data_IF_190781830102
#
_entry.id   IF_190781830102
#
_cell.length_a   1.000
_cell.length_b   1.000
_cell.length_c   1.000
_cell.angle_alpha   90.00
_cell.angle_beta   90.00
_cell.angle_gamma   90.00
#
_symmetry.space_group_name_H-M   'P 1'
#
loop_
_entity.id
_entity.type
_entity.pdbx_description
1 polymer ?
#
# COMPACT_ATOMS: atom_id res chain seq x y z
N UNK A 1 -42.42 -4.73 7.54
CA UNK A 1 -40.94 -3.75 7.71
C UNK A 1 -40.19 -3.83 6.83
N UNK A 2 -39.71 -5.20 6.11
CA UNK A 2 -38.50 -5.27 5.02
C UNK A 2 -39.12 -4.53 4.18
N UNK A 3 -40.30 -3.98 3.55
CA UNK A 3 -40.37 -3.27 2.08
C UNK A 3 -39.87 -1.79 2.44
N UNK A 4 -40.33 -1.61 3.52
CA UNK A 4 -39.89 -0.04 4.08
C UNK A 4 -37.91 0.36 3.62
N UNK A 5 -37.51 -0.53 4.34
CA UNK A 5 -36.03 -0.08 4.46
C UNK A 5 -35.59 -0.49 2.92
N UNK A 6 -36.08 -1.13 2.12
CA UNK A 6 -35.73 -1.52 0.67
C UNK A 6 -36.00 0.06 -0.44
N UNK A 7 -37.16 1.20 -0.06
CA UNK A 7 -37.14 2.51 -0.69
C UNK A 7 -36.07 3.18 -0.02
N UNK A 8 -35.33 3.45 0.91
CA UNK A 8 -34.42 4.50 1.43
C UNK A 8 -33.05 4.12 0.62
N UNK A 9 -32.28 3.07 0.50
CA UNK A 9 -31.26 2.47 -0.06
C UNK A 9 -31.67 2.92 -1.41
N UNK A 10 -32.35 3.27 -2.24
CA UNK A 10 -32.50 3.40 -3.83
C UNK A 10 -32.57 5.48 -3.82
N UNK A 11 -32.63 5.82 -2.62
CA UNK A 11 -32.30 7.13 -2.80
C UNK A 11 -30.79 7.79 -2.46
N UNK A 12 -29.80 6.43 -2.61
CA UNK A 12 -28.58 6.55 -3.05
C UNK A 12 -28.37 6.17 -4.30
N UNK A 13 -29.06 5.93 -4.61
CA UNK A 13 -28.78 5.41 -6.57
C UNK A 13 -29.18 6.62 -7.30
N UNK A 14 -28.19 7.31 -7.86
CA UNK A 14 -28.65 8.46 -8.82
C UNK A 14 -27.19 8.56 -10.55
N UNK A 15 -28.06 7.55 -10.85
CA UNK A 15 -27.21 7.40 -12.44
C UNK A 15 -27.34 8.38 -12.92
N UNK A 16 -27.92 9.54 -13.09
CA UNK A 16 -28.01 11.12 -13.80
C UNK A 16 -26.47 11.87 -12.98
N UNK A 17 -25.94 11.26 -11.59
CA UNK A 17 -24.79 12.37 -11.12
C UNK A 17 -23.49 12.26 -11.94
N UNK A 18 -23.10 13.54 -12.32
CA UNK A 18 -21.68 13.42 -12.82
C UNK A 18 -20.95 13.78 -11.54
N UNK A 19 -19.93 12.93 -11.52
CA UNK A 19 -18.71 12.96 -10.04
C UNK A 19 -18.30 14.13 -10.34
N UNK A 20 -17.87 15.27 -9.73
CA UNK A 20 -17.18 16.71 -9.77
C UNK A 20 -15.30 15.90 -9.83
N UNK A 21 -14.21 16.82 -10.08
CA UNK A 21 -12.97 16.82 -9.52
C UNK A 21 -12.74 16.85 -8.11
N UNK A 22 -13.54 17.03 -7.16
CA UNK A 22 -13.38 16.93 -5.86
C UNK A 22 -13.83 15.42 -5.01
N UNK A 23 -14.73 15.00 -5.82
CA UNK A 23 -15.38 13.72 -5.56
C UNK A 23 -14.37 12.54 -5.17
N UNK A 24 -14.41 11.55 -4.17
CA UNK A 24 -13.91 10.24 -4.42
C UNK A 24 -14.58 9.58 -5.13
N UNK A 25 -14.02 8.45 -6.19
CA UNK A 25 -14.95 7.56 -6.23
C UNK A 25 -13.92 6.32 -6.03
N UNK A 26 -14.94 5.39 -5.85
CA UNK A 26 -14.88 3.95 -5.62
C UNK A 26 -15.48 2.84 -6.53
N UNK A 27 -14.76 2.16 -6.94
CA UNK A 27 -15.13 0.60 -7.81
C UNK A 27 -15.61 -0.42 -7.05
N UNK A 28 -16.76 -1.07 -7.23
CA UNK A 28 -17.15 -1.60 -6.43
C UNK A 28 -17.72 -2.94 -7.11
N UNK A 29 -16.81 -4.32 -6.96
CA UNK A 29 -17.50 -5.43 -7.74
C UNK A 29 -18.07 -6.05 -7.04
N UNK A 30 -19.27 -6.66 -7.09
CA UNK A 30 -20.53 -7.11 -6.07
C UNK A 30 -20.96 -8.63 -6.51
N UNK A 31 -21.85 -9.21 -5.87
CA UNK A 31 -22.97 -10.36 -6.20
C UNK A 31 -23.60 -10.31 -5.28
N UNK A 32 -25.25 -10.20 -5.27
CA UNK A 32 -25.79 -9.84 -4.56
C UNK A 32 -27.33 -11.11 -5.25
N UNK A 33 -28.32 -11.41 -4.60
CA UNK A 33 -29.86 -12.36 -4.65
C UNK A 33 -30.92 -11.10 -4.61
N UNK A 34 -30.19 -10.17 -4.12
CA UNK A 34 -31.28 -9.31 -4.05
C UNK A 34 -31.72 -7.81 -5.14
N UNK A 35 -32.46 -7.24 -5.62
CA UNK A 35 -32.56 -6.26 -6.01
C UNK A 35 -31.37 -5.38 -6.03
N UNK A 36 -30.51 -5.50 -7.50
CA UNK A 36 -29.28 -4.78 -7.75
C UNK A 36 -29.18 -2.95 -7.24
N UNK A 37 -29.94 -2.25 -7.28
CA UNK A 37 -30.16 -1.30 -7.03
C UNK A 37 -30.22 -0.74 -5.60
N UNK A 38 -31.20 -1.96 -4.63
CA UNK A 38 -31.36 -1.96 -3.41
C UNK A 38 -29.97 -2.47 -2.69
N UNK A 39 -28.86 -3.48 -2.95
CA UNK A 39 -27.93 -3.74 -2.78
C UNK A 39 -26.94 -2.51 -2.84
N UNK A 40 -26.40 -2.28 -3.81
CA UNK A 40 -25.38 -1.13 -4.28
C UNK A 40 -25.87 0.26 -3.36
N UNK A 41 -26.90 0.86 -3.45
CA UNK A 41 -27.38 1.79 -2.70
C UNK A 41 -27.54 1.31 -1.37
N UNK A 42 -27.29 0.64 -0.92
CA UNK A 42 -27.31 0.09 0.64
C UNK A 42 -25.31 0.24 0.68
N UNK A 43 -24.57 -0.37 -0.24
CA UNK A 43 -23.15 -0.44 -0.18
C UNK A 43 -22.88 1.44 0.37
N UNK A 44 -23.78 2.14 -0.88
CA UNK A 44 -23.30 3.64 -0.50
C UNK A 44 -24.14 4.67 0.10
N UNK A 45 -25.00 4.09 0.96
CA UNK A 45 -25.53 4.14 2.28
C UNK A 45 -25.15 4.10 3.53
N UNK A 46 -24.58 2.81 3.72
CA UNK A 46 -23.66 2.42 4.84
C UNK A 46 -22.42 2.71 4.77
N UNK A 47 -21.91 3.24 3.86
CA UNK A 47 -20.58 3.77 3.81
C UNK A 47 -19.81 5.07 3.62
N UNK A 48 -21.63 6.01 4.35
CA UNK A 48 -21.35 7.78 3.90
C UNK A 48 -22.65 7.98 5.22
N UNK A 49 -23.56 8.12 5.05
CA UNK A 49 -24.57 8.73 6.07
C UNK A 49 -25.68 8.58 6.31
N UNK A 50 -25.85 7.11 5.82
CA UNK A 50 -27.49 6.13 5.51
C UNK A 50 -27.37 4.97 6.82
N UNK A 51 -28.56 4.52 7.03
CA UNK A 51 -28.84 3.45 7.88
C UNK A 51 -29.95 3.06 7.18
N UNK A 52 -30.40 1.81 8.35
CA UNK A 52 -31.40 0.89 7.61
C UNK A 52 -32.66 0.87 8.20
N UNK A 53 -32.85 3.00 8.61
CA UNK A 53 -34.47 3.18 9.00
C UNK A 53 -34.68 4.66 8.37
N UNK A 54 -35.30 5.21 8.26
CA UNK A 54 -36.19 6.30 8.13
C UNK A 54 -35.30 7.23 9.17
N UNK A 55 -34.43 8.43 8.93
CA UNK A 55 -33.91 9.69 10.15
C UNK A 55 -34.92 10.36 10.49
N UNK A 56 -35.64 10.74 11.76
CA UNK A 56 -36.25 11.91 11.69
C UNK A 56 -35.22 12.75 11.69
N UNK A 57 -33.81 12.74 12.06
CA UNK A 57 -32.55 13.48 12.56
C UNK A 57 -31.95 14.16 10.98
N UNK A 58 -32.40 13.63 9.91
CA UNK A 58 -31.60 13.67 8.84
C UNK A 58 -32.12 15.24 7.89
N UNK A 59 -31.06 16.03 7.95
CA UNK A 59 -30.83 17.29 7.57
C UNK A 59 -30.95 17.34 5.67
N UNK A 60 -31.95 18.54 5.54
CA UNK A 60 -31.11 18.37 3.74
C UNK A 60 -29.55 18.34 3.39
N UNK A 61 -28.77 18.78 4.62
CA UNK A 61 -27.33 19.37 4.52
C UNK A 61 -26.76 17.98 4.22
N UNK A 62 -27.42 16.90 5.22
CA UNK A 62 -26.86 15.50 4.96
C UNK A 62 -27.17 14.83 4.13
N UNK A 63 -28.55 14.96 3.79
CA UNK A 63 -28.57 14.63 1.96
C UNK A 63 -27.73 14.81 1.35
N UNK A 64 -27.54 16.25 0.94
CA UNK A 64 -26.61 16.45 -0.25
C UNK A 64 -25.24 15.91 -0.08
N UNK A 65 -24.76 15.89 1.37
CA UNK A 65 -23.35 14.77 1.58
C UNK A 65 -23.48 13.39 0.80
N UNK A 66 -24.84 12.84 1.28
CA UNK A 66 -24.52 11.23 0.59
C UNK A 66 -23.69 10.90 -0.19
N UNK A 67 -23.43 9.96 -0.17
CA UNK A 67 -22.99 9.05 -1.40
C UNK A 67 -23.84 8.55 -2.73
N UNK A 68 -23.28 8.79 -3.73
CA UNK A 68 -24.08 8.48 -5.01
C UNK A 68 -23.82 7.58 -5.67
N UNK A 69 -24.27 6.63 -6.03
CA UNK A 69 -23.87 5.35 -7.20
C UNK A 69 -24.69 5.92 -8.39
N UNK A 70 -23.38 6.39 -9.42
CA UNK A 70 -23.35 6.60 -10.31
C UNK A 70 -23.49 5.81 -11.78
N UNK A 71 -22.99 4.63 -11.25
CA UNK A 71 -22.79 3.95 -12.79
C UNK A 71 -22.76 2.72 -11.58
N UNK A 72 -23.82 1.66 -12.60
CA UNK A 72 -24.01 0.06 -12.14
C UNK A 72 -23.79 -0.57 -13.54
N UNK A 73 -22.83 -1.41 -13.99
CA UNK A 73 -22.88 -2.58 -14.72
C UNK A 73 -22.38 -3.72 -14.29
N UNK A 74 -23.30 -4.55 -14.98
CA UNK A 74 -23.26 -5.88 -14.34
C UNK A 74 -23.33 -6.39 -13.02
N UNK A 75 -21.92 -6.33 -12.49
CA UNK A 75 -21.60 -6.64 -11.16
C UNK A 75 -20.57 -5.88 -10.73
N UNK A 76 -21.00 -5.01 -11.39
CA UNK A 76 -19.85 -3.85 -10.75
C UNK A 76 -20.63 -2.43 -10.59
N UNK A 77 -20.40 -1.66 -9.91
CA UNK A 77 -20.85 -0.46 -9.52
C UNK A 77 -19.86 0.88 -8.98
N UNK A 78 -19.79 1.86 -9.27
CA UNK A 78 -19.29 2.90 -8.72
C UNK A 78 -20.36 3.97 -8.20
N UNK A 79 -19.26 4.24 -7.18
CA UNK A 79 -20.00 5.28 -5.96
C UNK A 79 -18.94 6.54 -5.87
N UNK A 80 -19.51 7.63 -5.70
CA UNK A 80 -18.77 8.94 -5.84
C UNK A 80 -19.62 9.48 -4.13
N UNK A 81 -18.33 9.92 -3.42
CA UNK A 81 -18.01 10.75 -1.88
C UNK A 81 -18.24 11.76 -2.24
N UNK A 82 -18.83 12.76 -1.70
CA UNK A 82 -18.29 14.31 -1.55
C UNK A 82 -16.83 14.22 -0.37
N UNK A 83 -16.00 15.07 -0.74
CA UNK A 83 -14.94 14.99 -0.13
C UNK A 83 -15.48 15.50 1.40
N UNK A 84 -16.20 16.19 1.31
CA UNK A 84 -16.59 16.97 2.68
C UNK A 84 -17.14 15.89 3.85
N UNK A 85 -17.27 14.39 3.42
CA UNK A 85 -17.69 13.28 4.08
C UNK A 85 -15.96 12.78 5.07
N UNK A 86 -14.87 13.07 4.42
CA UNK A 86 -13.88 12.85 5.05
C UNK A 86 -12.41 13.91 5.68
N UNK A 87 -12.19 13.54 6.65
CA UNK A 87 -11.11 14.12 7.36
C UNK A 87 -9.63 14.38 6.37
N UNK A 88 -9.56 15.21 6.02
CA UNK A 88 -8.23 15.91 5.10
C UNK A 88 -7.16 14.74 6.13
N UNK A 89 -5.91 14.47 5.14
CA UNK A 89 -5.09 13.62 5.69
C UNK A 89 -5.12 12.28 6.86
N UNK A 90 -6.28 11.92 6.98
CA UNK A 90 -6.94 10.85 7.88
C UNK A 90 -6.90 9.31 7.07
N UNK A 91 -6.18 8.66 6.36
CA UNK A 91 -6.37 7.15 6.14
C UNK A 91 -7.06 6.48 6.78
N UNK A 92 -7.25 6.12 7.94
CA UNK A 92 -7.78 5.30 8.85
C UNK A 92 -9.44 5.70 8.49
N UNK A 93 -9.60 6.89 8.37
CA UNK A 93 -11.26 7.59 8.24
C UNK A 93 -11.59 7.11 7.01
N UNK A 94 -10.69 7.11 6.24
CA UNK A 94 -11.10 7.16 4.85
C UNK A 94 -11.28 5.67 4.66
N UNK A 95 -10.75 4.55 4.89
CA UNK A 95 -10.67 3.03 4.97
C UNK A 95 -11.97 3.06 6.44
N UNK A 96 -12.49 4.30 7.32
CA UNK A 96 -13.84 2.84 8.20
C UNK A 96 -14.66 3.68 7.18
N UNK A 97 -14.81 4.47 6.18
CA UNK A 97 -16.22 4.81 5.51
C UNK A 97 -16.18 3.97 4.15
N UNK A 98 -14.97 3.52 3.26
CA UNK A 98 -15.14 2.72 1.87
C UNK A 98 -14.95 1.55 2.18
N UNK A 99 -14.27 1.27 3.04
CA UNK A 99 -14.03 -0.27 3.70
C UNK A 99 -14.14 -1.15 5.26
N UNK A 100 -14.99 -0.30 5.47
CA UNK A 100 -15.92 -0.59 6.97
C UNK A 100 -16.98 -1.57 6.66
N UNK A 101 -18.02 -1.26 7.17
CA UNK A 101 -18.70 -1.92 7.38
C UNK A 101 -19.58 -2.86 6.08
N UNK A 102 -19.66 -1.80 5.24
CA UNK A 102 -20.29 -2.43 3.87
C UNK A 102 -20.09 -4.12 3.77
N UNK A 103 -18.95 -4.57 3.82
CA UNK A 103 -17.90 -6.01 3.79
C UNK A 103 -19.00 -7.03 4.53
N UNK A 104 -19.31 -6.71 5.22
CA UNK A 104 -19.93 -7.58 6.58
C UNK A 104 -21.98 -7.48 5.99
N UNK A 105 -22.10 -6.38 4.87
CA UNK A 105 -23.73 -6.47 4.93
C UNK A 105 -24.27 -8.03 4.57
N UNK A 106 -25.75 -8.02 4.83
CA UNK A 106 -26.25 -9.26 4.36
C UNK A 106 -27.29 -8.96 3.09
N UNK A 107 -27.05 -7.81 2.38
CA UNK A 107 -27.14 -6.75 1.10
C UNK A 107 -27.15 -7.48 -0.03
N UNK A 108 -25.14 -7.97 0.28
CA UNK A 108 -24.62 -8.22 -1.06
C UNK A 108 -23.90 -10.10 -0.18
N UNK A 109 -23.79 -10.74 -1.22
CA UNK A 109 -23.07 -11.92 -0.74
C UNK A 109 -21.96 -12.01 -1.40
N UNK A 110 -20.93 -11.01 -1.98
CA UNK A 110 -19.76 -10.75 -2.01
C UNK A 110 -19.47 -9.01 -2.50
N UNK A 111 -18.15 -8.86 -2.35
CA UNK A 111 -18.31 -7.27 -1.78
C UNK A 111 -16.83 -7.10 -1.88
N UNK A 112 -16.39 -6.47 -3.34
CA UNK A 112 -14.64 -6.36 -3.60
C UNK A 112 -14.57 -4.81 -3.86
N UNK A 113 -13.95 -3.84 -2.88
CA UNK A 113 -12.84 -2.50 -3.86
C UNK A 113 -12.21 -2.79 -4.13
N UNK A 114 -12.36 -3.04 -6.17
CA UNK A 114 -11.29 -3.01 -7.03
C UNK A 114 -10.45 -1.87 -7.09
N UNK A 115 -11.08 -0.61 -6.93
CA UNK A 115 -10.32 0.55 -7.16
C UNK A 115 -10.78 2.17 -6.47
N UNK A 116 -9.88 3.16 -6.30
CA UNK A 116 -10.46 4.45 -5.75
C UNK A 116 -9.64 5.36 -6.77
N UNK A 117 -10.45 6.20 -6.84
CA UNK A 117 -9.37 7.83 -7.14
C UNK A 117 -9.86 8.65 -6.19
N UNK A 118 -8.94 9.22 -6.20
CA UNK A 118 -8.55 10.46 -4.88
C UNK A 118 -8.65 11.66 -5.59
N UNK A 119 -9.50 13.03 -5.20
CA UNK A 119 -9.12 14.24 -5.59
C UNK A 119 -7.89 14.77 -5.25
N UNK A 120 -7.37 16.13 -5.80
CA UNK A 120 -6.40 17.09 -6.22
C UNK A 120 -6.17 17.16 -4.43
N UNK A 121 -7.09 17.58 -3.86
CA UNK A 121 -6.83 18.56 -2.12
C UNK A 121 -6.97 17.32 -1.14
N UNK A 122 -7.20 16.03 -1.72
CA UNK A 122 -7.38 14.77 -0.51
C UNK A 122 -5.84 14.56 -0.74
N UNK A 123 -5.21 14.02 -2.36
CA UNK A 123 -4.26 13.71 -2.12
C UNK A 123 -3.04 14.67 -1.30
N UNK A 124 -3.24 16.19 -1.95
CA UNK A 124 -2.57 16.66 -1.42
C UNK A 124 -2.65 17.04 -0.04
N UNK A 125 -3.16 16.87 0.76
CA UNK A 125 -3.39 16.40 2.18
C UNK A 125 -2.62 15.75 3.31
N UNK A 126 -1.67 14.63 2.25
CA UNK A 126 -0.41 13.63 2.54
C UNK A 126 0.82 14.22 2.24
N UNK A 127 1.82 13.77 2.65
CA UNK A 127 3.09 13.85 2.94
C UNK A 127 3.75 13.62 1.64
N UNK A 128 3.01 12.31 0.89
CA UNK A 128 3.37 11.43 -0.41
C UNK A 128 5.03 11.07 -0.02
N UNK A 129 5.87 10.13 -1.19
CA UNK A 129 6.84 9.64 -0.74
C UNK A 129 7.87 10.93 -0.66
N UNK A 130 9.05 10.96 0.10
CA UNK A 130 9.74 11.59 0.19
C UNK A 130 11.17 11.60 -0.78
N UNK A 131 11.16 10.48 -1.34
CA UNK A 131 12.57 10.01 -2.21
C UNK A 131 12.24 9.69 -3.41
N UNK A 132 10.81 8.66 -3.33
CA UNK A 132 10.43 8.06 -4.10
C UNK A 132 11.66 7.25 -5.32
N UNK A 133 11.38 6.87 -6.33
CA UNK A 133 12.47 6.64 -7.56
C UNK A 133 13.67 7.12 -7.68
N UNK A 134 13.46 8.50 -8.16
CA UNK A 134 14.43 8.81 -8.70
C UNK A 134 15.70 9.22 -7.29
N UNK A 135 14.93 9.66 -5.70
CA UNK A 135 15.84 9.72 -4.52
C UNK A 135 16.38 8.42 -4.40
N UNK A 136 15.50 7.26 -4.66
CA UNK A 136 16.38 5.87 -3.81
C UNK A 136 17.59 5.92 -4.51
N UNK A 137 17.49 5.82 -6.26
CA UNK A 137 18.35 5.86 -7.33
C UNK A 137 19.65 6.63 -6.95
N UNK A 138 19.54 7.51 -6.66
CA UNK A 138 20.85 8.71 -5.82
C UNK A 138 21.23 8.91 -4.52
N UNK A 139 20.39 7.48 -3.65
CA UNK A 139 20.68 7.03 -2.77
C UNK A 139 21.91 5.60 -3.11
N UNK A 140 21.91 5.15 -4.36
CA UNK A 140 22.68 3.75 -4.41
C UNK A 140 23.59 4.35 -5.70
N UNK A 141 23.71 5.82 -6.52
CA UNK A 141 23.86 6.02 -7.59
C UNK A 141 24.23 4.97 -8.63
N UNK A 142 23.20 4.06 -8.55
CA UNK A 142 22.93 3.28 -9.88
C UNK A 142 21.55 3.75 -10.60
N UNK A 143 21.82 3.65 -11.70
CA UNK A 143 20.47 4.82 -13.11
C UNK A 143 19.98 3.60 -14.07
N UNK A 144 20.97 2.58 -14.21
CA UNK A 144 20.74 1.53 -15.77
C UNK A 144 20.31 0.52 -15.50
N UNK A 145 20.19 -0.48 -14.02
CA UNK A 145 19.72 -1.60 -14.24
C UNK A 145 18.66 -1.37 -12.72
N UNK A 146 17.91 -2.73 -12.51
CA UNK A 146 17.29 -2.52 -11.20
C UNK A 146 18.43 -2.95 -10.20
N UNK A 147 17.96 -2.87 -8.99
CA UNK A 147 18.78 -2.71 -8.19
C UNK A 147 18.33 -3.73 -7.32
N UNK A 148 19.37 -4.79 -7.06
CA UNK A 148 19.41 -6.06 -6.06
C UNK A 148 19.69 -6.46 -4.98
N UNK A 149 18.32 -7.17 -4.24
CA UNK A 149 18.21 -7.36 -3.18
C UNK A 149 18.05 -9.00 -3.00
N UNK A 150 18.48 -8.70 -1.37
CA UNK A 150 18.27 -10.27 -0.63
C UNK A 150 17.63 -10.31 0.72
N UNK A 151 17.10 -11.07 1.02
CA UNK A 151 16.27 -11.70 2.62
C UNK A 151 17.48 -12.12 2.96
N UNK A 152 17.84 -11.77 4.32
CA UNK A 152 18.82 -13.23 5.07
C UNK A 152 17.68 -14.19 5.65
N UNK A 153 18.40 -15.18 5.14
CA UNK A 153 17.84 -16.84 5.35
C UNK A 153 18.57 -17.66 6.10
N UNK A 154 18.05 -18.53 7.30
CA UNK A 154 16.42 -18.61 7.54
C UNK A 154 15.65 -17.42 8.31
N UNK A 155 14.81 -17.36 7.82
CA UNK A 155 13.48 -16.02 8.09
C UNK A 155 13.70 -15.93 9.85
N UNK A 156 13.81 -16.54 10.89
CA UNK A 156 14.64 -16.58 12.03
C UNK A 156 15.52 -17.29 12.35
N UNK A 157 16.17 -17.41 13.87
CA UNK A 157 16.84 -18.17 14.11
C UNK A 157 18.28 -17.91 14.66
N UNK A 158 18.78 -17.08 13.68
CA UNK A 158 20.36 -17.21 13.38
C UNK A 158 20.44 -16.06 14.76
N UNK A 159 21.90 -16.01 15.26
CA UNK A 159 22.14 -15.18 16.04
C UNK A 159 22.32 -13.89 15.68
N UNK A 160 22.56 -12.80 16.81
CA UNK A 160 22.77 -11.25 15.68
C UNK A 160 23.87 -11.63 14.48
N UNK A 161 25.42 -12.28 15.12
CA UNK A 161 26.79 -12.44 14.68
C UNK A 161 26.24 -13.41 13.10
N UNK A 162 25.78 -14.03 13.11
CA UNK A 162 25.66 -15.01 12.08
C UNK A 162 24.87 -14.07 11.06
N UNK A 163 23.87 -13.63 11.95
CA UNK A 163 23.25 -12.86 10.62
C UNK A 163 24.10 -11.45 10.00
N UNK A 164 24.60 -10.79 10.54
CA UNK A 164 25.63 -9.81 10.08
C UNK A 164 26.34 -10.34 9.25
N UNK A 165 27.21 -11.46 9.22
CA UNK A 165 27.74 -12.54 8.37
C UNK A 165 27.31 -12.59 7.41
N UNK A 166 26.06 -13.30 7.29
CA UNK A 166 25.28 -13.39 5.75
C UNK A 166 25.15 -12.05 5.23
N UNK A 167 24.86 -10.68 5.68
CA UNK A 167 24.73 -9.53 5.49
C UNK A 167 25.91 -9.29 4.54
N UNK A 168 26.69 -9.24 5.25
CA UNK A 168 28.45 -8.86 4.67
C UNK A 168 28.80 -9.84 3.33
N UNK A 169 28.34 -11.24 3.45
CA UNK A 169 29.22 -11.99 2.54
C UNK A 169 28.08 -11.49 0.92
N UNK A 170 26.82 -11.44 0.99
CA UNK A 170 25.73 -11.59 0.32
C UNK A 170 25.87 -9.70 -0.40
N UNK A 171 26.37 -8.89 0.19
CA UNK A 171 26.94 -7.50 0.12
C UNK A 171 28.26 -7.48 -0.99
N UNK A 172 29.09 -8.18 -0.66
CA UNK A 172 30.60 -8.49 -1.05
C UNK A 172 30.05 -9.71 -2.32
N UNK A 173 28.83 -10.24 -2.58
CA UNK A 173 28.69 -11.20 -3.74
C UNK A 173 28.14 -10.43 -4.67
N UNK A 174 27.69 -9.10 -4.03
CA UNK A 174 27.35 -8.16 -5.46
C UNK A 174 25.75 -7.66 -4.89
N UNK A 175 24.96 -8.19 -3.88
CA UNK A 175 23.90 -7.56 -3.55
C UNK A 175 23.74 -6.14 -3.33
N UNK A 176 22.53 -5.13 -3.99
CA UNK A 176 23.01 -3.63 -3.23
C UNK A 176 22.14 -3.82 -1.91
N UNK A 177 21.34 -4.52 -1.92
CA UNK A 177 19.92 -4.39 -0.30
C UNK A 177 20.27 -5.41 -0.08
N UNK A 178 20.02 -5.35 1.68
CA UNK A 178 19.87 -6.39 2.11
C UNK A 178 18.44 -6.35 3.33
N UNK A 179 17.56 -6.88 3.16
CA UNK A 179 16.79 -6.83 4.28
C UNK A 179 17.04 -7.97 5.44
N UNK A 180 15.98 -7.36 6.86
CA UNK A 180 15.37 -8.03 7.76
C UNK A 180 14.36 -8.54 6.47
N UNK A 181 13.74 -10.05 7.55
CA UNK A 181 12.48 -10.57 6.98
C UNK A 181 11.90 -9.85 8.15
N UNK A 182 9.92 -9.98 7.35
CA UNK A 182 9.10 -9.48 7.65
C UNK A 182 8.85 -9.88 8.98
N UNK A 183 9.07 -11.11 9.49
CA UNK A 183 8.87 -11.40 11.30
C UNK A 183 9.82 -11.50 12.28
N UNK A 184 11.36 -11.00 11.60
CA UNK A 184 12.76 -10.75 12.12
C UNK A 184 12.11 -9.34 13.15
N UNK A 185 12.30 -9.04 13.99
CA UNK A 185 12.09 -7.54 14.56
C UNK A 185 13.33 -7.17 16.02
N UNK A 186 12.83 -7.75 17.38
CA UNK A 186 14.08 -7.78 18.23
C UNK A 186 13.74 -9.33 19.28
N UNK A 187 13.77 -10.35 18.62
CA UNK A 187 13.84 -11.48 19.24
C UNK A 187 15.15 -11.85 20.03
N UNK A 188 14.80 -12.73 21.36
CA UNK A 188 16.27 -12.46 22.26
C UNK A 188 17.45 -12.97 21.50
N UNK A 189 17.42 -13.96 20.65
CA UNK A 189 18.54 -14.39 19.95
C UNK A 189 19.21 -13.26 18.81
N UNK A 190 18.52 -12.26 18.63
CA UNK A 190 18.61 -11.02 17.29
C UNK A 190 18.11 -9.79 17.92
N UNK A 191 18.77 -9.23 18.31
CA UNK A 191 17.64 -7.73 19.09
C UNK A 191 17.89 -6.89 18.62
N UNK A 192 16.94 -5.99 17.89
CA UNK A 192 17.34 -4.53 17.15
C UNK A 192 18.14 -3.96 17.10
N UNK A 193 19.10 -3.30 18.44
CA UNK A 193 20.30 -2.78 18.52
C UNK A 193 21.23 -3.31 18.57
N UNK A 194 21.50 -4.53 18.45
CA UNK A 194 22.83 -5.36 18.20
C UNK A 194 23.46 -5.41 17.01
N UNK A 195 21.91 -5.70 16.41
CA UNK A 195 21.81 -5.71 14.59
C UNK A 195 22.04 -4.94 13.88
N UNK A 196 21.73 -3.25 14.31
CA UNK A 196 21.59 -2.33 13.36
C UNK A 196 23.47 -1.65 13.97
N UNK A 197 24.32 -1.75 15.41
CA UNK A 197 25.11 -1.51 15.43
C UNK A 197 25.98 -2.39 14.72
N UNK A 198 26.10 -3.75 14.72
CA UNK A 198 26.80 -4.64 14.10
C UNK A 198 26.84 -4.70 12.17
N UNK A 199 25.40 -4.46 11.76
CA UNK A 199 25.07 -4.19 10.58
C UNK A 199 25.77 -2.96 9.70
N UNK A 200 26.03 -2.06 10.16
CA UNK A 200 26.58 -0.62 10.05
C UNK A 200 27.76 -0.86 9.94
N UNK A 201 28.55 -1.88 11.23
CA UNK A 201 30.08 -1.67 10.93
C UNK A 201 30.43 -2.69 9.60
N UNK A 202 29.64 -3.97 9.52
CA UNK A 202 29.87 -4.92 8.35
C UNK A 202 29.55 -4.51 6.90
N UNK A 203 28.48 -3.35 6.96
CA UNK A 203 28.17 -2.68 5.42
C UNK A 203 29.28 -1.64 5.23
N UNK A 204 29.70 -0.92 6.13
CA UNK A 204 31.29 -0.16 5.92
C UNK A 204 32.20 -1.00 5.65
N UNK A 205 32.41 -2.06 6.14
CA UNK A 205 33.87 -2.74 5.48
C UNK A 205 33.44 -3.50 3.97
N UNK A 206 31.83 -3.88 3.86
CA UNK A 206 31.83 -4.46 2.49
C UNK A 206 31.88 -3.42 1.61
N UNK A 207 31.63 -1.94 1.97
CA UNK A 207 31.61 -0.83 1.03
C UNK A 207 32.71 -0.94 0.60
N UNK A 208 33.87 -0.43 1.42
CA UNK A 208 35.74 -0.62 0.98
C UNK A 208 35.91 -1.68 -0.05
N UNK A 209 35.59 -3.08 0.22
CA UNK A 209 35.94 -4.41 -0.13
C UNK A 209 35.26 -3.96 -1.54
N UNK A 210 34.21 -3.77 -2.27
CA UNK A 210 33.42 -3.85 -3.10
C UNK A 210 33.78 -2.43 -4.14
N UNK A 211 34.10 -1.25 -3.14
CA UNK A 211 33.64 0.17 -3.57
C UNK A 211 32.54 0.62 -3.76
N UNK A 212 31.34 0.28 -3.58
CA UNK A 212 29.79 0.11 -4.35
C UNK A 212 28.98 0.37 -3.05
N UNK A 213 28.23 1.36 -3.24
CA UNK A 213 27.21 1.54 -1.72
C UNK A 213 26.13 0.65 -1.29
N UNK A 214 25.98 0.01 -0.05
CA UNK A 214 25.36 -1.04 0.35
C UNK A 214 24.27 -0.30 1.19
N UNK A 215 23.11 -0.84 1.30
CA UNK A 215 21.84 -0.50 2.12
C UNK A 215 21.30 -1.51 2.77
N UNK A 216 20.69 -1.65 3.95
CA UNK A 216 20.21 -2.61 4.88
C UNK A 216 18.72 -2.04 5.28
N UNK A 217 17.78 -2.81 5.11
CA UNK A 217 16.42 -2.64 5.24
C UNK A 217 16.27 -2.80 7.22
N UNK A 218 16.46 -2.05 7.48
CA UNK A 218 15.41 -2.50 9.02
C UNK A 218 14.65 -2.42 9.22
N UNK A 219 13.93 -3.85 9.83
CA UNK A 219 12.57 -3.54 9.98
C UNK A 219 12.23 -3.06 11.42
N UNK A 220 11.38 -1.92 11.37
CA UNK A 220 11.01 -0.90 12.68
C UNK A 220 9.53 -1.91 12.72
N UNK A 221 9.08 -2.54 12.37
CA UNK A 221 7.63 -2.66 12.74
C UNK A 221 7.26 -3.77 14.34
N UNK A 222 6.69 -2.40 14.84
CA UNK A 222 6.08 -2.52 16.83
C UNK A 222 5.19 -1.61 16.72
N UNK A 223 4.60 -1.38 18.00
CA UNK A 223 3.89 -0.59 18.35
C UNK A 223 4.76 0.86 18.01
N UNK A 224 3.48 1.87 17.93
CA UNK A 224 3.75 3.00 17.53
C UNK A 224 5.37 3.97 18.21
N UNK A 225 5.33 3.95 19.16
CA UNK A 225 6.49 4.68 19.98
C UNK A 225 7.65 3.60 19.86
N UNK A 226 7.58 2.49 19.90
CA UNK A 226 9.08 1.60 19.60
C UNK A 226 9.21 1.69 18.22
N UNK A 227 8.30 1.62 17.19
CA UNK A 227 9.02 2.32 15.57
C UNK A 227 9.86 3.38 15.58
N UNK A 228 9.24 4.47 16.38
CA UNK A 228 9.81 6.09 16.56
C UNK A 228 11.30 5.22 16.74
N UNK A 229 11.54 5.01 18.29
CA UNK A 229 12.74 4.65 18.57
C UNK A 229 14.01 4.21 18.40
N UNK A 230 13.22 3.21 16.90
CA UNK A 230 13.74 2.11 16.28
C UNK A 230 14.28 2.92 15.12
N UNK A 231 13.63 3.64 14.34
CA UNK A 231 13.73 4.58 12.94
C UNK A 231 14.69 5.41 13.44
N UNK A 232 14.80 6.19 14.81
CA UNK A 232 15.83 7.16 15.53
C UNK A 232 16.94 6.46 15.45
N UNK A 233 17.35 5.13 15.90
CA UNK A 233 18.19 4.33 16.41
C UNK A 233 18.84 3.91 14.98
N UNK A 234 18.47 3.33 14.23
CA UNK A 234 18.55 3.58 12.83
C UNK A 234 19.16 5.12 12.38
N UNK A 235 18.48 5.83 12.28
CA UNK A 235 19.51 7.27 11.72
C UNK A 235 20.75 7.22 12.29
N UNK A 236 20.82 7.35 14.17
CA UNK A 236 21.99 7.82 15.05
C UNK A 236 22.85 7.11 14.21
N UNK A 237 22.79 6.02 13.83
CA UNK A 237 23.82 4.77 13.57
C UNK A 237 24.00 5.03 11.99
N UNK A 238 23.52 6.05 11.15
CA UNK A 238 23.89 6.47 9.73
C UNK A 238 23.05 5.61 8.76
N UNK A 239 22.29 4.83 9.05
CA UNK A 239 21.27 3.93 8.16
C UNK A 239 20.21 5.08 7.20
N UNK A 240 20.23 5.00 6.02
CA UNK A 240 19.54 5.37 5.19
C UNK A 240 18.02 5.18 4.57
N UNK A 241 17.45 3.44 5.00
CA UNK A 241 16.34 2.99 5.04
C UNK A 241 15.83 2.47 6.41
N UNK A 242 14.30 2.49 6.57
CA UNK A 242 13.59 1.35 7.31
C UNK A 242 12.65 0.76 6.38
N UNK A 243 12.31 -0.35 6.89
CA UNK A 243 11.40 -1.68 6.47
C UNK A 243 10.17 -0.93 7.69
N UNK A 244 9.12 -1.37 6.91
CA UNK A 244 8.30 -1.36 7.38
C UNK A 244 6.90 -2.09 7.63
N UNK A 245 5.76 -3.19 7.90
CA UNK A 245 5.21 -3.96 7.29
C UNK A 245 2.87 -3.30 7.56
N UNK A 246 2.90 -2.76 6.58
CA UNK A 246 2.24 -1.57 6.73
C UNK A 246 0.65 -1.92 6.80
N UNK A 247 0.63 -2.95 6.65
CA UNK A 247 -0.68 -3.62 7.05
C UNK A 247 -0.65 -4.36 8.73
N UNK A 248 0.27 -4.76 9.05
CA UNK A 248 0.07 -5.21 10.45
C UNK A 248 0.48 -3.80 11.53
N UNK A 249 1.04 -2.73 11.17
CA UNK A 249 1.13 -1.73 11.87
C UNK A 249 -0.48 -0.80 11.79
N UNK A 250 -1.01 -1.20 10.51
CA UNK A 250 -2.38 -0.18 10.07
C UNK A 250 -1.64 1.18 9.63
N UNK A 251 -2.79 2.13 8.68
CA UNK A 251 -2.21 3.19 8.04
C UNK A 251 -2.02 4.26 9.39
N UNK A 252 -2.48 4.02 10.36
CA UNK A 252 -2.55 5.12 11.67
C UNK A 252 -1.10 5.25 12.13
N UNK A 253 -0.30 3.99 12.21
CA UNK A 253 1.02 4.19 12.82
C UNK A 253 1.58 4.55 11.42
N UNK A 254 1.41 4.18 10.29
CA UNK A 254 2.11 4.14 9.11
C UNK A 254 2.36 5.67 8.84
N UNK A 255 1.17 6.48 9.15
CA UNK A 255 1.43 7.69 9.06
C UNK A 255 1.96 8.70 10.05
N UNK A 256 2.49 8.41 11.25
CA UNK A 256 3.06 8.71 12.61
C UNK A 256 4.65 8.03 11.95
N UNK A 257 4.78 7.23 11.36
CA UNK A 257 6.03 6.58 11.07
C UNK A 257 6.56 7.39 9.98
N UNK A 258 6.15 8.17 8.74
CA UNK A 258 6.09 8.39 7.44
C UNK A 258 6.59 9.98 8.28
N UNK A 259 5.60 10.50 8.53
CA UNK A 259 6.36 11.51 9.38
C UNK A 259 7.93 11.80 10.02
N UNK A 260 8.09 11.19 11.04
CA UNK A 260 9.11 10.74 11.62
C UNK A 260 10.25 10.23 10.36
N UNK A 261 10.26 9.39 9.52
CA UNK A 261 11.34 8.69 8.80
C UNK A 261 11.51 9.91 7.95
N UNK A 262 10.84 10.79 7.47
CA UNK A 262 10.82 11.87 6.39
C UNK A 262 11.74 13.12 7.48
N UNK A 263 11.44 13.41 8.55
CA UNK A 263 12.41 13.94 9.96
C UNK A 263 14.00 13.76 9.62
N UNK A 264 13.97 12.48 9.89
CA UNK A 264 14.91 11.68 10.09
C UNK A 264 16.04 11.28 8.73
N UNK A 265 15.34 11.71 7.80
CA UNK A 265 15.51 11.51 6.48
C UNK A 265 16.08 10.14 5.77
N UNK A 266 15.00 9.29 6.14
CA UNK A 266 15.11 7.84 5.89
C UNK A 266 14.24 7.25 5.10
N UNK A 267 14.16 6.70 3.63
CA UNK A 267 14.13 5.93 3.03
C UNK A 267 13.03 4.98 3.61
N UNK A 268 11.61 5.19 3.07
CA UNK A 268 10.24 3.80 3.80
C UNK A 268 10.73 2.59 2.84
N UNK A 269 10.72 1.23 3.07
CA UNK A 269 10.69 0.26 2.60
C UNK A 269 8.94 -0.03 3.33
N UNK A 270 8.38 -0.45 1.89
CA UNK A 270 6.68 -0.85 2.22
C UNK A 270 6.39 -2.47 2.40
N UNK A 271 6.84 -3.45 3.49
CA UNK A 271 6.52 -4.58 3.45
C UNK A 271 4.95 -5.09 3.24
N UNK A 272 4.34 -5.69 2.24
CA UNK A 272 3.03 -6.27 2.50
C UNK A 272 2.52 -7.26 3.43
N UNK A 273 3.00 -8.02 4.70
CA UNK A 273 2.61 -9.12 5.06
C UNK A 273 1.52 -8.96 5.42
N UNK A 274 0.49 -10.11 5.65
CA UNK A 274 -1.36 -10.34 6.14
C UNK A 274 -1.75 -9.84 4.20
N UNK A 275 -0.95 -9.14 3.65
CA UNK A 275 -1.89 -8.43 2.21
C UNK A 275 -3.10 -9.69 1.40
N UNK A 276 -2.90 -11.30 1.58
CA UNK A 276 -3.35 -11.65 0.69
C UNK A 276 -4.68 -12.13 1.22
N UNK A 277 -4.97 -11.93 2.93
CA UNK A 277 -5.82 -12.53 3.60
C UNK A 277 -6.92 -11.36 3.45
N UNK A 278 -6.81 -10.52 2.99
CA UNK A 278 -7.81 -9.20 2.03
C UNK A 278 -7.74 -9.48 0.56
N UNK A 279 -6.60 -9.44 -0.08
CA UNK A 279 -6.21 -9.06 -1.66
C UNK A 279 -6.95 -10.38 -2.76
N UNK A 280 -6.84 -11.41 -2.12
CA UNK A 280 -6.12 -13.00 -2.95
C UNK A 280 -7.86 -13.27 -3.72
N UNK A 281 -8.72 -12.91 -2.60
CA UNK A 281 -10.07 -13.33 -3.27
C UNK A 281 -10.42 -12.67 -4.37
N UNK A 282 -10.57 -12.59 -5.45
CA UNK A 282 -11.28 -12.08 -6.51
C UNK A 282 -12.80 -11.40 -6.65
N UNK A 283 -13.46 -12.03 -5.75
CA UNK A 283 -14.76 -11.64 -5.63
C UNK A 283 -15.08 -11.28 -4.53
N UNK A 284 -14.06 -11.35 -3.73
CA UNK A 284 -14.54 -10.90 -1.55
C UNK A 284 -13.20 -9.71 -1.62
N UNK A 285 -13.17 -8.95 -0.81
CA UNK A 285 -12.16 -8.01 -0.04
C UNK A 285 -11.85 -6.51 -0.74
N UNK A 286 -10.38 -6.70 -0.49
CA UNK A 286 -10.09 -5.15 -1.41
C UNK A 286 -8.77 -5.49 -2.15
N UNK A 287 -8.74 -4.80 -3.58
CA UNK A 287 -7.96 -5.12 -4.25
C UNK A 287 -6.22 -4.13 -3.91
N UNK A 288 -5.50 -5.54 -4.14
CA UNK A 288 -3.45 -4.86 -3.95
C UNK A 288 -3.59 -3.84 -4.10
N UNK A 289 -4.55 -3.03 -5.62
CA UNK A 289 -3.69 -2.09 -6.19
C UNK A 289 -4.65 -0.62 -5.45
N UNK A 290 -5.78 -1.12 -4.51
CA UNK A 290 -6.22 0.16 -3.86
C UNK A 290 -4.88 0.10 -2.52
N UNK A 291 -4.41 -1.02 -2.14
CA UNK A 291 -3.89 -0.72 -0.85
C UNK A 291 -2.42 0.08 -1.30
N UNK A 292 -1.65 0.01 -2.37
CA UNK A 292 -0.77 0.58 -3.70
C UNK A 292 -1.03 2.13 -3.00
N UNK A 293 -2.22 2.11 -3.92
CA UNK A 293 -2.70 3.81 -3.65
C UNK A 293 -2.77 4.70 -2.55
N UNK A 294 -2.90 4.05 -1.70
CA UNK A 294 -3.12 4.44 0.05
C UNK A 294 -1.50 4.72 -0.01
N UNK A 295 -0.50 3.36 -0.19
CA UNK A 295 0.33 3.76 0.67
C UNK A 295 1.03 4.80 -0.08
N UNK A 296 1.34 4.68 -1.21
CA UNK A 296 1.98 6.21 -2.19
C UNK A 296 1.07 7.09 -2.05
N UNK A 297 0.20 7.88 -1.24
CA UNK A 297 -0.46 8.63 -0.92
C UNK A 297 0.13 9.03 0.18
N UNK A 298 0.30 7.67 1.32
CA UNK A 298 0.69 8.02 3.00
C UNK A 298 2.21 8.09 2.64
N UNK A 299 2.79 8.22 1.87
CA UNK A 299 4.40 8.21 1.46
C UNK A 299 5.30 7.33 1.92
N UNK A 300 5.11 6.33 1.33
CA UNK A 300 6.53 4.86 1.27
C UNK A 300 6.79 5.30 -0.03
N UNK A 301 8.58 4.87 0.38
CA UNK A 301 8.97 5.31 -1.44
C UNK A 301 9.07 3.26 -1.92
N UNK A 302 9.43 2.72 -1.63
CA UNK A 302 9.53 1.61 -1.69
C UNK A 302 7.98 0.47 -1.69
N UNK A 303 7.83 -0.54 -2.07
CA UNK A 303 6.50 -1.45 -1.59
C UNK A 303 6.54 -2.59 -2.71
N UNK A 304 6.15 -3.62 -1.84
CA UNK A 304 5.96 -5.12 -2.69
C UNK A 304 4.84 -5.24 -3.45
N UNK A 305 4.95 -5.85 -5.10
CA UNK A 305 4.03 -5.45 -6.21
C UNK A 305 3.45 -7.01 -6.13
N UNK A 306 4.04 -7.97 -6.01
CA UNK A 306 4.75 -9.25 -6.94
C UNK A 306 5.33 -9.10 -7.53
N UNK A 307 5.54 -10.39 -8.38
CA UNK A 307 6.74 -11.28 -9.41
C UNK A 307 6.34 -11.58 -10.78
N UNK A 308 4.75 -12.31 -10.35
CA UNK A 308 4.68 -12.57 -11.90
C UNK A 308 5.13 -14.34 -11.72
N UNK A 309 6.19 -14.46 -11.63
CA UNK A 309 7.32 -15.62 -12.19
C UNK A 309 7.85 -16.28 -10.43
N UNK A 310 7.21 -15.75 -9.65
CA UNK A 310 7.43 -16.08 -8.25
C UNK A 310 6.45 -17.01 -7.61
N UNK A 311 6.90 -17.52 -6.19
CA UNK A 311 5.61 -19.07 -5.49
C UNK A 311 4.69 -17.98 -5.30
N UNK A 312 4.49 -16.68 -5.23
CA UNK A 312 2.96 -15.77 -4.56
C UNK A 312 2.12 -15.75 -5.60
N UNK A 313 0.65 -15.91 -5.54
CA UNK A 313 -0.19 -15.86 -6.33
C UNK A 313 -0.17 -14.07 -6.90
N UNK A 314 0.08 -13.97 -7.76
CA UNK A 314 0.64 -12.77 -8.69
C UNK A 314 0.27 -12.13 -10.20
N UNK A 315 -1.22 -12.29 -10.33
CA UNK A 315 -1.43 -12.12 -12.19
C UNK A 315 -0.41 -11.13 -12.35
N UNK A 316 -0.20 -11.03 -13.81
CA UNK A 316 0.54 -10.45 -14.68
C UNK A 316 -0.28 -9.04 -14.91
N UNK A 317 -1.45 -8.85 -14.78
CA UNK A 317 -2.41 -8.35 -15.59
C UNK A 317 -2.63 -6.96 -14.17
N UNK A 318 -2.69 -8.09 -12.63
CA UNK A 318 -3.06 -6.61 -11.82
C UNK A 318 -1.58 -6.46 -11.55
N UNK A 319 -0.36 -7.23 -11.50
CA UNK A 319 0.95 -6.92 -11.04
C UNK A 319 1.15 -5.54 -11.55
N UNK A 320 0.89 -4.95 -13.13
CA UNK A 320 1.09 -3.89 -14.33
C UNK A 320 0.13 -3.32 -13.78
N UNK A 321 -1.04 -3.16 -13.08
CA UNK A 321 -1.89 -2.55 -12.89
C UNK A 321 -1.47 -1.73 -11.65
N UNK A 322 -0.41 -2.26 -10.77
CA UNK A 322 -0.01 -1.80 -10.03
C UNK A 322 0.82 -0.79 -10.10
N UNK A 323 1.70 -1.40 -10.80
CA UNK A 323 3.37 -0.65 -11.23
C UNK A 323 2.44 0.33 -12.33
N UNK A 324 1.81 0.43 -12.66
CA UNK A 324 1.38 1.99 -13.70
C UNK A 324 0.98 2.68 -12.70
N UNK A 325 0.24 2.38 -11.70
CA UNK A 325 -0.68 3.01 -10.76
C UNK A 325 0.45 4.53 -9.94
N UNK A 326 1.86 3.33 -9.73
CA UNK A 326 2.29 3.59 -8.58
C UNK A 326 3.74 4.80 -9.20
N UNK A 327 3.66 4.27 -10.39
CA UNK A 327 4.78 4.75 -11.29
C UNK A 327 4.71 5.82 -12.58
N UNK A 328 3.13 6.22 -12.45
CA UNK A 328 2.55 7.97 -13.57
C UNK A 328 2.23 8.77 -12.66
N UNK A 329 2.33 9.68 -13.37
CA UNK A 329 1.52 11.28 -12.83
C UNK A 329 0.51 11.19 -13.23
N UNK A 330 -0.17 10.44 -14.39
CA UNK A 330 -1.62 10.14 -14.75
C UNK A 330 -2.10 8.93 -14.88
N UNK A 331 -3.03 8.32 -14.86
CA UNK A 331 -4.11 6.77 -15.27
C UNK A 331 -4.93 7.16 -15.92
N UNK A 332 -5.73 6.80 -17.16
CA UNK A 332 -6.57 6.54 -18.13
C UNK A 332 -6.70 5.57 -18.92
N UNK A 333 -6.88 4.76 -18.22
CA UNK A 333 -7.43 3.47 -18.63
C UNK A 333 -8.85 2.79 -18.76
N UNK A 334 -9.70 2.04 -19.56
CA UNK A 334 -10.51 1.57 -19.54
C UNK A 334 -11.06 0.82 -18.52
N UNK A 335 -10.01 0.36 -17.78
CA UNK A 335 -10.20 -0.91 -16.72
C UNK A 335 -9.91 -0.61 -15.54
N UNK A 336 -9.47 1.31 -15.20
CA UNK A 336 -9.32 1.45 -14.11
C UNK A 336 -9.93 2.94 -13.88
N UNK A 337 -9.83 3.13 -12.91
CA UNK A 337 -10.26 4.83 -12.50
C UNK A 337 -9.58 5.73 -12.60
N UNK A 338 -9.91 7.03 -13.31
CA UNK A 338 -8.80 7.93 -13.95
C UNK A 338 -8.32 8.42 -12.51
N UNK A 339 -7.24 8.23 -12.25
CA UNK A 339 -6.16 9.20 -11.35
C UNK A 339 -5.00 10.29 -12.04
N UNK A 340 -4.95 11.35 -11.31
CA UNK A 340 -3.88 12.19 -11.25
C UNK A 340 -3.30 12.30 -10.32
N UNK A 341 -2.16 12.37 -9.38
CA UNK A 341 -1.55 12.24 -8.72
C UNK A 341 -0.73 13.59 -8.15
N UNK A 342 -0.35 14.44 -9.02
CA UNK A 342 -0.75 15.74 -9.04
C UNK A 342 1.10 16.38 -8.11
N UNK A 343 1.89 15.64 -8.83
CA UNK A 343 3.57 15.89 -8.12
C UNK A 343 3.71 15.04 -7.25
N UNK A 344 3.14 14.04 -6.57
CA UNK A 344 3.50 12.61 -5.68
C UNK A 344 4.58 12.20 -6.38
N UNK A 345 5.54 11.69 -5.71
CA UNK A 345 6.66 11.23 -6.14
C UNK A 345 6.02 9.63 -6.67
N UNK A 346 6.57 8.97 -7.71
CA UNK A 346 6.73 8.08 -7.87
C UNK A 346 6.98 6.86 -6.53
N UNK A 347 6.48 5.90 -6.60
CA UNK A 347 7.21 4.60 -5.58
C UNK A 347 7.71 3.56 -6.49
N UNK A 348 8.99 3.25 -5.91
CA UNK A 348 9.72 2.31 -6.25
C UNK A 348 9.10 0.56 -6.18
N UNK A 349 8.42 -0.39 -7.44
CA UNK A 349 7.72 -1.46 -7.51
C UNK A 349 9.26 -2.36 -6.98
N UNK A 350 8.65 -3.45 -6.15
CA UNK A 350 9.77 -4.51 -5.23
C UNK A 350 9.09 -5.75 -5.85
N UNK A 351 9.62 -6.36 -6.48
CA UNK A 351 9.50 -7.77 -7.32
C UNK A 351 9.94 -8.84 -6.20
N UNK A 352 9.76 -9.66 -5.19
CA UNK A 352 9.86 -10.44 -4.53
C UNK A 352 9.72 -11.84 -4.68
N UNK A 353 9.84 -13.14 -4.18
CA UNK A 353 9.28 -14.37 -3.44
C UNK A 353 9.37 -15.70 -4.67
N UNK A 354 10.71 -16.26 -4.48
CA UNK A 354 10.71 -17.35 -4.98
C UNK A 354 11.29 -16.74 -6.11
N UNK A 355 12.34 -16.01 -6.37
CA UNK A 355 13.14 -15.80 -7.19
C UNK A 355 14.67 -16.45 -7.51
N UNK A 356 14.59 -16.20 -8.96
CA UNK A 356 15.95 -17.02 -8.63
C UNK A 356 16.64 -16.21 -10.16
N UNK A 357 17.67 -16.54 -10.42
CA UNK A 357 18.47 -16.16 -11.54
C UNK A 357 18.18 -16.61 -13.17
N UNK A 358 17.64 -17.42 -13.38
CA UNK A 358 16.67 -17.83 -14.62
C UNK A 358 15.31 -17.14 -14.78
N UNK A 359 15.07 -16.24 -13.99
CA UNK A 359 13.69 -15.43 -14.26
C UNK A 359 13.85 -13.60 -14.62
N UNK A 360 15.46 -13.38 -14.18
CA UNK A 360 16.02 -12.13 -14.05
C UNK A 360 15.44 -11.06 -15.27
N UNK A 361 15.83 -11.92 -16.50
CA UNK A 361 15.40 -11.51 -18.14
C UNK A 361 14.19 -11.36 -17.93
N UNK A 362 13.13 -12.11 -17.42
CA UNK A 362 11.57 -12.26 -17.76
C UNK A 362 11.25 -11.23 -16.66
N UNK A 363 11.59 -10.42 -15.85
CA UNK A 363 11.55 -9.52 -14.97
C UNK A 363 11.69 -8.07 -15.40
N UNK A 364 12.91 -8.13 -16.06
CA UNK A 364 13.32 -7.07 -17.10
C UNK A 364 12.33 -6.83 -17.57
N UNK A 365 12.11 -7.42 -18.82
CA UNK A 365 10.69 -7.44 -19.64
C UNK A 365 9.63 -6.51 -19.27
N UNK A 366 8.97 -7.24 -17.79
CA UNK A 366 7.84 -7.13 -17.35
C UNK A 366 7.97 -5.50 -16.57
N UNK A 367 9.36 -5.43 -15.99
CA UNK A 367 9.30 -3.75 -15.58
C UNK A 367 10.08 -2.94 -15.61
N UNK A 368 10.89 -4.01 -16.25
CA UNK A 368 11.92 -2.76 -17.02
C UNK A 368 13.10 -2.25 -15.88
N UNK A 369 14.04 -1.49 -15.87
CA UNK A 369 15.20 -1.05 -14.96
C UNK A 369 14.57 -0.37 -13.39
N UNK A 370 13.54 -0.10 -13.62
CA UNK A 370 12.67 0.83 -12.07
C UNK A 370 11.90 -0.61 -11.34
N UNK A 371 13.12 -1.37 -11.31
CA UNK A 371 12.21 -2.54 -9.77
C UNK A 371 13.45 -2.67 -9.07
N UNK A 372 13.26 -3.32 -8.22
CA UNK A 372 14.11 -3.67 -7.03
C UNK A 372 13.81 -5.34 -6.79
N UNK A 373 14.32 -6.10 -7.15
CA UNK A 373 13.96 -7.30 -7.67
C UNK A 373 15.27 -8.06 -5.73
N UNK A 374 14.11 -8.55 -5.30
CA UNK A 374 14.76 -9.46 -4.23
C UNK A 374 14.74 -11.06 -4.71
N UNK A 375 15.30 -11.49 -4.56
CA UNK A 375 15.68 -13.24 -4.30
C UNK A 375 15.83 -13.69 -3.20
#
# INVERSE_FOLDING_TARGET
MCGRMKKIYKEFVDLSYQPSESDIVCLFKFSTKKEIEEAVGAIAAESSTGTWTELTTETKEAIKKRAKVFEIKKNIAKIAYPIELFELGNMPQLLSSIAGNIFGMKEVETLRLEDVSLPKEYIKSFKGPKFGINGVRKIFDVWDRPLLGAIIKPKLGLTTEAHVKVAKEEWIGGVDIIKDDENLTNQRFNTFKKRVELIMKAKKEAERITGEKKVYLFNVTAEANEMLRRAKLVRDAGGEYIMVDILTVGFSALQTLIEEAQRLNLAVHAHRAMHAALTRNKKHGISMLVIAKLARVVGVDQIHVGAVFGKMESSYKEVMQIVKEIKNEEINEKNLLYQKWFGTKQVFPVASGGLHPGVVDKLYEVFGKDVIIQA
#
